data_IF_793757157291
#
_entry.id   IF_793757157291
#
_cell.length_a   1.000
_cell.length_b   1.000
_cell.length_c   1.000
_cell.angle_alpha   90.00
_cell.angle_beta   90.00
_cell.angle_gamma   90.00
#
_symmetry.space_group_name_H-M   'P 1'
#
loop_
_entity.id
_entity.type
_entity.pdbx_description
1 polymer ?
#
# COMPACT_ATOMS: atom_id res chain seq x y z
N UNK A 1 1.57 11.16 4.38
CA UNK A 1 0.29 11.28 3.48
C UNK A 1 -1.29 11.50 3.53
N UNK A 2 -1.72 11.87 3.31
CA UNK A 2 -3.51 11.98 3.20
C UNK A 2 -4.44 11.97 2.14
N UNK A 3 -5.15 10.90 2.03
CA UNK A 3 -6.05 11.28 0.95
C UNK A 3 -7.50 12.26 1.09
N UNK A 4 -7.40 13.11 0.71
CA UNK A 4 -9.00 14.20 0.27
C UNK A 4 -9.41 13.14 -0.11
N UNK A 5 -11.05 13.11 0.13
CA UNK A 5 -11.86 12.58 -0.33
C UNK A 5 -12.94 13.91 -0.99
N UNK A 6 -12.96 14.53 -2.05
CA UNK A 6 -13.58 15.22 -2.14
C UNK A 6 -15.45 14.33 -3.01
N UNK A 7 -16.34 14.68 -1.96
CA UNK A 7 -17.38 14.29 -2.28
C UNK A 7 -17.90 15.61 -2.54
N UNK A 8 -18.10 15.88 -4.03
CA UNK A 8 -18.71 17.88 -4.65
C UNK A 8 -19.73 17.49 -6.02
N UNK A 9 -20.32 18.09 -6.02
CA UNK A 9 -21.35 18.28 -7.47
C UNK A 9 -22.42 18.02 -7.05
N UNK A 10 -23.54 17.74 -8.17
CA UNK A 10 -24.72 16.94 -7.91
C UNK A 10 -25.17 15.94 -7.38
N UNK A 11 -24.16 15.58 -7.24
CA UNK A 11 -24.04 13.72 -5.97
C UNK A 11 -24.83 13.86 -4.66
N UNK A 12 -24.58 15.18 -3.99
CA UNK A 12 -24.29 15.11 -2.72
C UNK A 12 -25.90 15.93 -2.43
N UNK A 13 -26.56 15.36 -1.50
CA UNK A 13 -27.92 16.33 -1.28
C UNK A 13 -27.62 16.12 -0.08
N UNK A 14 -27.66 17.73 0.64
CA UNK A 14 -27.33 18.07 1.72
C UNK A 14 -25.56 18.49 2.53
N UNK A 15 -25.85 18.59 3.87
CA UNK A 15 -24.49 18.93 3.93
C UNK A 15 -22.92 18.50 3.69
N UNK A 16 -22.37 18.82 2.95
CA UNK A 16 -21.06 18.58 2.69
C UNK A 16 -19.73 18.12 3.34
N UNK A 17 -19.29 17.69 4.11
CA UNK A 17 -18.15 16.95 4.93
C UNK A 17 -17.11 17.00 3.79
N UNK A 18 -16.01 18.19 4.60
CA UNK A 18 -14.69 18.06 4.21
C UNK A 18 -14.08 17.92 5.60
N UNK A 19 -12.56 17.18 5.17
CA UNK A 19 -11.75 17.55 5.97
C UNK A 19 -10.37 16.63 5.41
N UNK A 20 -9.34 17.26 6.14
CA UNK A 20 -7.96 16.60 6.22
C UNK A 20 -7.40 16.47 7.19
N UNK A 21 -6.96 15.35 7.76
CA UNK A 21 -6.25 15.10 8.64
C UNK A 21 -4.76 15.14 8.30
N UNK A 22 -3.35 15.60 9.17
CA UNK A 22 -2.16 15.78 8.72
C UNK A 22 -1.45 15.26 9.66
N UNK A 23 -0.24 14.76 9.84
CA UNK A 23 0.29 14.30 10.75
C UNK A 23 1.78 15.06 10.27
N UNK A 24 2.65 15.54 11.69
CA UNK A 24 4.11 15.92 11.29
C UNK A 24 4.90 15.12 12.24
N UNK A 25 6.18 13.82 11.94
CA UNK A 25 6.74 13.32 12.45
C UNK A 25 8.24 13.91 12.31
N UNK A 26 9.23 13.52 13.60
CA UNK A 26 10.60 13.78 13.04
C UNK A 26 11.28 12.25 13.52
N UNK A 27 12.30 12.36 12.57
CA UNK A 27 13.14 10.49 12.58
C UNK A 27 14.47 11.07 12.69
N UNK A 28 15.37 10.39 12.71
CA UNK A 28 16.92 10.27 12.57
C UNK A 28 17.03 9.16 11.48
N UNK A 29 16.12 8.79 10.90
CA UNK A 29 16.25 7.40 9.78
C UNK A 29 14.91 7.25 9.32
N UNK A 30 14.87 8.10 8.13
CA UNK A 30 14.07 8.13 6.80
C UNK A 30 14.08 6.96 5.71
N UNK A 31 12.87 6.32 5.48
CA UNK A 31 12.46 5.31 4.54
C UNK A 31 12.13 5.79 3.55
N UNK A 32 12.95 7.01 2.82
CA UNK A 32 12.21 7.99 1.80
C UNK A 32 12.38 6.71 0.54
N UNK A 33 11.35 6.57 -0.47
CA UNK A 33 11.69 6.81 -1.88
C UNK A 33 12.69 6.40 -2.38
N UNK A 34 13.50 7.66 -2.50
CA UNK A 34 14.66 7.71 -3.10
C UNK A 34 15.57 7.02 -2.39
N UNK A 35 15.71 5.78 -1.36
CA UNK A 35 16.26 5.44 -1.00
C UNK A 35 16.58 4.14 -1.65
N UNK A 36 16.02 3.54 -2.33
CA UNK A 36 15.67 2.08 -2.85
C UNK A 36 16.88 1.99 -3.67
N UNK A 37 17.48 0.71 -3.81
CA UNK A 37 19.15 0.80 -4.71
C UNK A 37 19.27 -0.75 -5.36
N UNK A 38 19.21 -0.83 -6.41
CA UNK A 38 19.75 -2.07 -7.06
C UNK A 38 20.29 -3.03 -6.17
N UNK A 39 19.63 -4.28 -6.08
CA UNK A 39 19.86 -5.22 -5.67
C UNK A 39 18.79 -5.53 -4.32
N UNK A 40 18.02 -4.64 -3.64
CA UNK A 40 17.27 -4.83 -2.71
C UNK A 40 16.44 -5.37 -3.03
N UNK A 41 15.86 -6.33 -2.40
CA UNK A 41 14.34 -7.12 -2.45
C UNK A 41 13.10 -5.64 -2.08
N UNK A 42 11.81 -6.70 -3.09
CA UNK A 42 10.54 -5.87 -2.54
C UNK A 42 9.86 -6.50 -1.85
N UNK A 43 8.97 -6.46 -0.67
CA UNK A 43 8.00 -6.60 0.17
C UNK A 43 7.25 -5.86 0.40
N UNK A 44 5.32 -7.02 0.24
CA UNK A 44 4.59 -6.32 0.29
C UNK A 44 3.67 -6.52 1.37
N UNK A 45 2.78 -6.20 2.14
CA UNK A 45 2.17 -6.67 3.21
C UNK A 45 0.56 -6.92 2.07
N UNK A 46 -0.56 -7.94 3.00
CA UNK A 46 -1.99 -7.75 2.34
C UNK A 46 -2.32 -6.42 3.01
N UNK A 47 -3.23 -6.17 1.86
CA UNK A 47 -3.82 -4.98 1.77
C UNK A 47 -5.46 -4.98 1.48
N UNK A 48 -6.45 -4.28 1.94
CA UNK A 48 -8.00 -4.62 1.47
C UNK A 48 -8.62 -3.49 0.63
N UNK A 49 -7.79 -2.66 0.38
CA UNK A 49 -8.67 -1.24 -0.24
C UNK A 49 -8.88 -0.49 0.71
N UNK A 50 -8.42 0.83 0.25
CA UNK A 50 -8.46 2.26 0.97
C UNK A 50 -9.88 3.42 0.66
N UNK A 51 -9.90 4.12 0.47
CA UNK A 51 -10.92 5.27 -0.15
C UNK A 51 -11.22 5.28 -1.20
N UNK A 52 -10.32 4.76 -2.40
CA UNK A 52 -11.08 4.57 -3.44
C UNK A 52 -12.17 3.47 -3.85
N UNK A 53 -11.52 2.19 -3.16
CA UNK A 53 -11.71 0.89 -2.94
C UNK A 53 -13.24 1.09 -2.33
N UNK A 54 -13.49 1.87 -1.25
CA UNK A 54 -14.09 2.04 0.02
C UNK A 54 -15.80 2.84 -0.83
N UNK A 55 -15.45 3.90 -1.74
CA UNK A 55 -16.09 5.04 -2.66
C UNK A 55 -16.75 3.94 -3.84
N UNK A 56 -15.91 3.20 -4.58
CA UNK A 56 -16.83 2.08 -5.94
C UNK A 56 -17.79 1.13 -4.98
N UNK A 57 -17.12 0.60 -4.02
CA UNK A 57 -17.82 -0.38 -3.14
C UNK A 57 -19.65 0.02 -2.47
N UNK A 58 -18.93 1.42 -2.04
CA UNK A 58 -20.50 2.21 -1.45
C UNK A 58 -21.46 2.96 -3.09
N UNK A 59 -21.01 3.15 -3.95
CA UNK A 59 -21.28 3.31 -5.41
C UNK A 59 -22.17 2.19 -5.84
N UNK A 60 -21.61 1.24 -5.78
CA UNK A 60 -22.23 0.13 -6.24
C UNK A 60 -22.95 -0.83 -5.04
N UNK A 61 -23.48 -0.35 -3.99
CA UNK A 61 -23.79 -1.63 -3.10
C UNK A 61 -23.38 -2.70 -2.69
N UNK A 62 -21.80 -2.62 -2.94
CA UNK A 62 -21.27 -3.60 -2.07
C UNK A 62 -20.66 -3.84 -0.93
N UNK A 63 -21.92 -3.33 0.03
CA UNK A 63 -21.32 -3.45 1.77
C UNK A 63 -20.96 -3.98 2.45
N UNK A 64 -20.34 -5.53 2.15
CA UNK A 64 -19.59 -6.59 2.55
C UNK A 64 -17.82 -5.93 2.11
N UNK A 65 -17.53 -5.04 0.96
CA UNK A 65 -16.83 -4.95 0.75
C UNK A 65 -16.01 -3.65 1.44
N UNK A 66 -16.88 -2.44 1.92
CA UNK A 66 -16.58 -1.56 2.66
C UNK A 66 -16.43 -1.55 3.94
N UNK A 67 -16.49 -2.79 4.63
CA UNK A 67 -16.40 -3.41 5.92
C UNK A 67 -14.74 -4.17 5.79
N UNK A 68 -14.27 -4.90 4.90
CA UNK A 68 -13.20 -5.32 4.58
C UNK A 68 -12.16 -3.70 4.80
N UNK A 69 -12.39 -2.78 3.94
CA UNK A 69 -11.86 -1.68 3.49
C UNK A 69 -11.02 -0.72 5.12
N UNK A 70 -11.89 -1.49 6.13
CA UNK A 70 -11.95 -0.73 7.77
C UNK A 70 -10.91 -0.86 8.16
N UNK A 71 -9.72 -2.07 7.59
CA UNK A 71 -8.31 -2.33 8.35
C UNK A 71 -7.72 -1.54 8.41
N UNK A 72 -6.45 -1.92 9.22
CA UNK A 72 -5.16 -1.12 9.92
C UNK A 72 -4.11 -1.86 9.35
N UNK A 73 -4.21 -2.61 8.77
CA UNK A 73 -2.93 -4.15 8.93
C UNK A 73 -2.05 -3.31 8.47
N UNK A 74 -1.92 -2.77 7.12
CA UNK A 74 -0.66 -1.90 6.90
C UNK A 74 0.09 -0.89 8.18
N UNK A 75 -0.85 -0.31 8.73
CA UNK A 75 -0.30 0.56 10.35
C UNK A 75 -0.05 -0.32 11.19
N UNK A 76 -0.46 -1.44 11.30
CA UNK A 76 -0.02 -2.84 12.32
C UNK A 76 1.42 -3.19 11.86
N UNK A 77 1.70 -3.38 10.35
CA UNK A 77 3.13 -3.81 9.67
C UNK A 77 3.82 -2.38 9.74
N UNK A 78 3.64 -1.43 9.92
CA UNK A 78 4.55 -0.21 9.60
C UNK A 78 4.93 -0.34 11.63
N UNK A 79 3.77 -0.16 12.13
CA UNK A 79 4.30 0.13 13.91
C UNK A 79 4.95 -1.82 14.37
N UNK A 80 4.76 -2.28 13.95
CA UNK A 80 5.89 -3.79 14.18
C UNK A 80 7.34 -3.81 13.65
N UNK A 81 7.36 -2.72 12.56
CA UNK A 81 8.65 -2.60 12.08
C UNK A 81 9.58 -1.32 12.47
N UNK A 82 8.98 -0.69 13.31
CA UNK A 82 9.46 0.75 14.03
C UNK A 82 9.65 0.31 15.24
N UNK A 83 8.75 -0.60 15.84
CA UNK A 83 9.41 -1.13 17.25
C UNK A 83 11.00 -1.96 17.06
N UNK A 84 11.40 -2.89 16.08
CA UNK A 84 12.77 -3.26 15.98
C UNK A 84 13.43 -2.33 14.97
N UNK A 85 14.87 -2.86 14.61
CA UNK A 85 15.93 -2.04 13.94
C UNK A 85 16.22 -2.95 13.00
N UNK A 86 15.28 -2.47 11.61
CA UNK A 86 15.41 -3.30 10.69
C UNK A 86 15.89 -2.37 9.57
N UNK A 87 16.95 -2.63 8.65
CA UNK A 87 17.82 -2.03 7.78
C UNK A 87 16.68 -1.63 6.24
N UNK A 88 15.86 -1.03 6.56
CA UNK A 88 14.67 -0.44 5.57
C UNK A 88 14.97 0.45 4.26
N UNK A 89 15.57 -0.01 3.42
CA UNK A 89 16.01 1.61 2.67
C UNK A 89 14.83 2.70 2.00
N UNK A 90 13.50 1.85 1.36
CA UNK A 90 12.10 3.14 1.22
C UNK A 90 10.84 1.47 1.97
N UNK A 91 9.92 2.61 2.25
CA UNK A 91 8.90 1.77 2.77
C UNK A 91 7.62 2.86 2.47
N UNK A 92 6.71 2.59 2.11
CA UNK A 92 4.97 3.60 1.95
C UNK A 92 3.80 2.77 1.59
N UNK A 93 2.57 3.05 1.95
CA UNK A 93 1.86 2.30 1.97
C UNK A 93 1.17 2.79 0.18
N UNK A 94 0.44 1.76 -0.04
CA UNK A 94 0.04 1.37 -1.70
C UNK A 94 -1.69 2.27 -1.89
N UNK A 95 -1.29 3.87 -2.13
CA UNK A 95 -2.50 4.39 -2.01
C UNK A 95 -2.70 5.12 -3.20
N UNK A 96 -3.03 6.61 -3.54
CA UNK A 96 -3.70 6.81 -4.64
C UNK A 96 -2.72 6.95 -5.74
N UNK A 97 -3.27 5.87 -7.28
CA UNK A 97 -2.43 4.93 -8.22
C UNK A 97 -2.38 3.87 -8.50
N UNK A 98 -2.47 3.35 -6.89
CA UNK A 98 -1.94 1.79 -6.68
C UNK A 98 -0.79 1.41 -6.81
N UNK A 99 0.03 0.52 -6.79
CA UNK A 99 1.61 -0.43 -7.10
C UNK A 99 1.88 0.21 -8.13
N UNK A 100 1.14 0.68 -9.19
CA UNK A 100 1.83 0.88 -10.58
C UNK A 100 2.36 2.70 -10.32
N UNK A 101 1.34 3.32 -9.57
CA UNK A 101 1.87 4.58 -9.09
C UNK A 101 3.21 4.85 -8.32
N UNK A 102 3.28 4.11 -7.61
CA UNK A 102 4.24 4.20 -5.92
C UNK A 102 4.99 3.41 -7.28
N UNK A 103 5.31 2.22 -7.80
CA UNK A 103 6.78 1.49 -8.40
C UNK A 103 7.07 2.51 -9.56
N UNK A 104 5.86 3.84 -10.35
CA UNK A 104 6.61 5.15 -10.79
C UNK A 104 7.47 5.53 -10.10
N UNK A 105 6.65 6.17 -9.32
CA UNK A 105 7.67 7.31 -8.19
C UNK A 105 8.87 6.91 -7.51
N UNK A 106 8.71 5.24 -6.87
CA UNK A 106 9.64 4.93 -6.68
C UNK A 106 11.06 4.97 -7.48
N UNK A 107 10.95 3.92 -8.73
CA UNK A 107 11.85 4.17 -9.99
C UNK A 107 12.12 5.72 -10.43
N UNK A 108 11.47 6.41 -10.55
CA UNK A 108 11.67 7.90 -11.06
C UNK A 108 13.10 8.52 -9.88
N UNK A 109 12.16 8.41 -8.70
CA UNK A 109 13.12 9.29 -7.32
C UNK A 109 14.70 8.88 -7.40
N UNK A 110 14.49 7.47 -7.43
CA UNK A 110 15.94 6.66 -7.28
C UNK A 110 16.47 6.41 -7.95
N UNK A 111 16.19 6.40 -9.41
CA UNK A 111 16.69 6.23 -10.36
C UNK A 111 16.84 4.26 -10.63
N UNK A 112 16.09 3.65 -10.30
CA UNK A 112 16.12 2.63 -10.46
C UNK A 112 14.89 1.71 -11.51
N UNK A 113 15.03 0.33 -11.42
CA UNK A 113 13.77 -0.28 -11.64
C UNK A 113 13.36 -1.12 -11.14
N UNK A 114 12.40 -1.65 -10.95
CA UNK A 114 11.35 -2.45 -9.83
C UNK A 114 10.56 -3.58 -11.00
N UNK A 115 11.24 -4.84 -10.29
CA UNK A 115 10.64 -6.01 -11.32
C UNK A 115 9.68 -6.65 -10.67
N UNK A 116 8.29 -6.37 -10.55
CA UNK A 116 7.36 -7.10 -9.55
C UNK A 116 6.67 -8.60 -10.08
N UNK A 117 6.49 -9.21 -9.45
CA UNK A 117 5.74 -10.36 -9.65
C UNK A 117 4.45 -10.35 -9.74
N UNK A 118 3.09 -10.43 -10.16
CA UNK A 118 1.70 -10.38 -10.46
C UNK A 118 1.06 -11.38 -9.48
N UNK A 119 1.40 -12.25 -9.73
CA UNK A 119 0.49 -13.17 -8.77
C UNK A 119 1.10 -13.23 -7.14
N UNK A 120 2.18 -12.91 -7.21
CA UNK A 120 2.66 -12.76 -5.29
C UNK A 120 1.53 -11.57 -4.88
N UNK A 121 1.78 -10.33 -5.46
CA UNK A 121 0.88 -9.17 -5.39
C UNK A 121 -0.83 -9.83 -5.01
N UNK A 122 -1.20 -10.48 -6.03
CA UNK A 122 -2.31 -10.55 -6.23
C UNK A 122 -3.16 -11.71 -4.68
N UNK A 123 -2.11 -12.41 -5.17
CA UNK A 123 -2.65 -13.24 -3.13
C UNK A 123 -2.35 -12.43 -1.88
N UNK A 124 -1.93 -11.48 -2.22
CA UNK A 124 -2.01 -10.34 -1.03
C UNK A 124 -2.95 -9.34 -0.70
N UNK A 125 -3.87 -9.24 -1.97
CA UNK A 125 -4.83 -8.30 -2.12
C UNK A 125 -6.07 -9.14 -1.33
N UNK A 126 -7.09 -8.61 -0.46
CA UNK A 126 -8.11 -8.93 -0.31
C UNK A 126 -9.48 -9.69 -0.97
N UNK A 127 -9.25 -11.17 -1.24
CA UNK A 127 -10.00 -11.83 -1.78
C UNK A 127 -11.59 -11.29 -2.30
N UNK A 128 -12.50 -10.44 -1.16
CA UNK A 128 -13.89 -10.27 -2.00
C UNK A 128 -13.53 -8.41 -2.13
N UNK A 129 -12.43 -7.80 -2.33
CA UNK A 129 -12.08 -6.69 -2.95
C UNK A 129 -11.91 -6.61 -4.54
N UNK A 130 -10.86 -7.98 -4.66
CA UNK A 130 -10.01 -8.49 -5.72
C UNK A 130 -11.47 -8.79 -6.54
N UNK A 131 -12.69 -9.65 -5.99
CA UNK A 131 -13.59 -9.94 -7.16
C UNK A 131 -14.32 -8.78 -7.08
N UNK A 132 -14.68 -7.86 -6.19
CA UNK A 132 -15.35 -6.55 -6.92
C UNK A 132 -14.70 -5.93 -7.81
N UNK A 133 -13.13 -5.43 -7.75
CA UNK A 133 -12.70 -5.09 -8.44
C UNK A 133 -12.70 -5.61 -10.62
N UNK A 134 -12.58 -6.73 -10.52
CA UNK A 134 -12.37 -7.67 -11.49
C UNK A 134 -13.81 -7.19 -12.01
N UNK A 135 -15.46 -7.98 -11.87
CA UNK A 135 -16.35 -7.28 -12.04
C UNK A 135 -16.86 -6.31 -12.24
N UNK A 136 -16.05 -5.26 -11.55
CA UNK A 136 -16.63 -3.78 -12.35
C UNK A 136 -15.08 -3.25 -13.12
N UNK A 137 -14.41 -4.52 -14.22
CA UNK A 137 -13.30 -4.40 -14.57
C UNK A 137 -12.65 -2.71 -14.64
N UNK A 138 -11.79 -3.07 -12.85
CA UNK A 138 -11.25 -1.60 -12.51
C UNK A 138 -9.91 -2.69 -11.92
N UNK A 139 -9.00 -2.30 -12.76
CA UNK A 139 -7.69 -2.59 -12.74
C UNK A 139 -6.90 -2.98 -10.89
N UNK A 140 -6.74 -3.24 -10.23
CA UNK A 140 -6.42 -3.46 -8.82
C UNK A 140 -4.89 -2.76 -8.51
N UNK A 141 -3.62 -3.01 -9.65
CA UNK A 141 -2.47 -2.61 -9.81
C UNK A 141 -2.55 -0.96 -9.94
N UNK A 142 -3.43 -0.47 -9.90
CA UNK A 142 -4.35 1.06 -10.33
C UNK A 142 -4.58 2.07 -9.08
N UNK A 143 -4.82 1.28 -8.56
CA UNK A 143 -6.32 2.10 -7.18
C UNK A 143 -5.40 1.11 -5.90
N UNK A 144 -5.68 2.36 -4.49
CA UNK A 144 -5.46 2.21 -3.49
C UNK A 144 -6.03 0.55 -3.24
N UNK A 145 -4.60 0.06 -2.25
CA UNK A 145 -5.09 -1.56 -1.95
C UNK A 145 -4.68 -1.41 0.08
N UNK A 146 -4.25 -0.28 0.27
CA UNK A 146 -3.76 -0.03 1.16
C UNK A 146 -3.03 -1.11 2.16
N UNK A 147 -1.97 -1.44 1.61
CA UNK A 147 -0.47 -2.13 1.64
C UNK A 147 0.64 -1.30 2.49
N UNK A 148 1.46 -2.39 2.77
CA UNK A 148 2.62 -1.78 3.08
C UNK A 148 3.40 -2.19 1.85
N UNK A 149 4.24 -1.16 1.20
CA UNK A 149 5.45 -1.83 0.59
C UNK A 149 6.84 -1.81 1.05
N UNK A 150 7.51 -2.35 0.88
CA UNK A 150 8.95 -2.37 1.77
C UNK A 150 9.48 -2.97 0.79
N UNK A 151 11.10 -1.47 0.59
CA UNK A 151 12.35 -2.00 0.42
C UNK A 151 13.42 -2.11 0.69
N UNK A 152 14.34 -3.36 1.09
CA UNK A 152 15.13 -3.15 1.88
C UNK A 152 16.23 -4.19 1.50
N UNK A 153 17.65 -4.32 1.57
CA UNK A 153 18.26 -5.46 1.33
C UNK A 153 18.08 -7.00 1.44
N UNK A 154 18.59 -7.72 0.97
CA UNK A 154 18.47 -9.33 0.52
C UNK A 154 18.41 -10.17 1.98
N UNK A 155 19.26 -9.31 3.04
CA UNK A 155 19.72 -10.47 4.48
C UNK A 155 18.37 -9.63 5.07
N UNK A 156 18.05 -8.94 4.84
CA UNK A 156 16.65 -8.03 5.42
C UNK A 156 15.41 -9.02 5.61
N UNK A 157 15.34 -9.60 4.39
CA UNK A 157 13.91 -10.03 4.22
C UNK A 157 12.97 -11.09 5.24
N UNK A 158 13.91 -12.18 5.74
CA UNK A 158 13.37 -12.85 6.32
C UNK A 158 13.08 -12.27 8.03
N UNK A 159 13.74 -11.46 8.34
CA UNK A 159 13.85 -11.02 9.53
C UNK A 159 12.52 -9.81 9.33
N UNK A 160 12.26 -8.93 8.51
CA UNK A 160 10.91 -8.56 8.34
C UNK A 160 9.66 -8.77 8.01
N UNK A 161 9.98 -10.15 7.04
CA UNK A 161 8.58 -10.98 7.21
C UNK A 161 8.18 -11.41 8.62
N UNK A 162 9.31 -11.93 8.81
CA UNK A 162 9.32 -12.68 10.46
C UNK A 162 7.92 -11.63 11.58
N UNK A 163 8.68 -10.41 11.44
CA UNK A 163 8.17 -9.05 12.37
C UNK A 163 6.98 -8.98 11.89
N UNK A 164 6.78 -8.71 10.09
CA UNK A 164 4.90 -8.51 10.09
C UNK A 164 3.95 -9.43 10.16
N UNK A 165 4.73 -11.01 10.10
CA UNK A 165 3.64 -12.20 10.15
C UNK A 165 3.53 -12.31 12.17
N UNK A 166 4.19 -11.93 12.47
CA UNK A 166 4.39 -11.43 14.51
C UNK A 166 3.59 -11.04 14.56
N UNK A 167 2.99 -9.57 14.25
CA UNK A 167 1.99 -8.19 14.43
C UNK A 167 0.36 -9.70 13.74
N UNK A 168 -0.10 -10.27 12.88
CA UNK A 168 -1.14 -11.13 12.56
C UNK A 168 -0.87 -10.61 11.38
N UNK A 169 -0.25 -9.63 10.32
CA UNK A 169 -0.51 -9.42 8.93
C UNK A 169 0.73 -10.08 7.88
N UNK A 170 -0.34 -10.78 7.07
CA UNK A 170 0.31 -11.45 5.94
C UNK A 170 1.49 -10.47 5.04
N UNK A 171 2.61 -11.12 4.39
CA UNK A 171 3.16 -10.28 4.27
C UNK A 171 4.29 -11.36 3.05
N UNK A 172 4.54 -11.28 1.94
CA UNK A 172 5.61 -11.99 0.70
C UNK A 172 6.74 -10.82 -0.04
N UNK A 173 7.54 -11.80 -0.18
CA UNK A 173 8.06 -10.85 -1.56
C UNK A 173 7.47 -10.81 -2.75
N UNK A 174 7.40 -9.84 -3.23
CA UNK A 174 7.07 -9.59 -4.83
C UNK A 174 8.04 -8.87 -5.50
N UNK A 175 8.96 -9.00 -5.46
CA UNK A 175 9.79 -8.71 -6.39
C UNK A 175 11.61 -7.88 -6.25
N UNK A 176 12.21 -7.26 -7.23
CA UNK A 176 13.44 -7.18 -6.96
C UNK A 176 13.67 -5.51 -7.13
N UNK A 177 14.74 -5.09 -7.31
CA UNK A 177 15.50 -3.81 -7.73
C UNK A 177 16.09 -3.53 -8.53
N UNK A 178 16.25 -3.08 -9.82
CA UNK A 178 17.36 -3.60 -10.82
C UNK A 178 17.98 -2.41 -10.86
N UNK A 179 18.85 -2.19 -11.87
CA UNK A 179 19.73 -0.96 -12.35
C UNK A 179 18.63 -0.47 -13.48
N UNK A 180 18.30 0.78 -13.65
CA UNK A 180 17.04 2.00 -14.16
C UNK A 180 18.04 2.07 -15.52
#
# INVERSE_FOLDING_TARGET
>A
TGSTLRIGGDMVIGDRLTGCVGAVGVSERLTARKSARPGDVILMSEGAGGGTVCAAALYYGRHEVVEETLNIKFLEASEALLAEDHNIHAMTDVTNGGIRGDAKEISYTAGVRLVLAEEQMRRLVNARVLEMLESLQIDYLGVSIDALLIIAPPEEADGIIATIRRAGVAVEEIGAVEEG
#
